data_IF_717848313479
#
_entry.id   IF_717848313479
#
_cell.length_a   1.000
_cell.length_b   1.000
_cell.length_c   1.000
_cell.angle_alpha   90.00
_cell.angle_beta   90.00
_cell.angle_gamma   90.00
#
_symmetry.space_group_name_H-M   'P 1'
#
loop_
_entity.id
_entity.type
_entity.pdbx_description
1 polymer ?
#
# COMPACT_ATOMS: atom_id res chain seq x y z
N UNK A 1 24.79 -19.59 5.51
CA UNK A 1 22.78 -18.64 5.90
C UNK A 1 22.77 -17.46 6.40
N UNK A 2 22.88 -16.49 5.69
CA UNK A 2 22.37 -14.98 5.69
C UNK A 2 21.03 -14.07 5.77
N UNK A 3 20.33 -15.13 6.90
CA UNK A 3 19.29 -15.06 7.38
C UNK A 3 18.87 -13.71 8.05
N UNK A 4 19.61 -13.06 8.34
CA UNK A 4 19.30 -11.61 8.98
C UNK A 4 19.45 -10.21 7.81
N UNK A 5 20.83 -10.55 6.96
CA UNK A 5 20.65 -9.45 6.01
C UNK A 5 19.28 -9.24 5.25
N UNK A 6 18.54 -10.70 5.01
CA UNK A 6 17.60 -10.70 4.58
C UNK A 6 15.68 -10.10 5.25
N UNK A 7 16.59 -10.38 6.45
CA UNK A 7 15.03 -10.01 7.18
C UNK A 7 15.22 -7.97 7.30
N UNK A 8 16.49 -7.56 7.46
CA UNK A 8 16.94 -6.35 7.66
C UNK A 8 16.46 -5.60 6.64
N UNK A 9 16.58 -6.24 5.29
CA UNK A 9 16.33 -5.63 3.94
C UNK A 9 14.91 -5.80 3.38
N UNK A 10 13.70 -7.10 4.04
CA UNK A 10 11.94 -7.06 4.18
C UNK A 10 11.74 -5.92 5.02
N UNK A 11 12.49 -5.82 5.92
CA UNK A 11 12.04 -4.73 7.11
C UNK A 11 12.35 -2.86 6.51
N UNK A 12 13.09 -3.02 6.22
CA UNK A 12 13.26 -1.42 5.00
C UNK A 12 12.42 -1.46 3.53
N UNK A 13 11.81 -2.31 3.31
CA UNK A 13 11.39 -2.19 2.23
C UNK A 13 9.71 -1.99 3.12
N UNK A 14 9.35 -2.92 3.92
CA UNK A 14 8.18 -2.20 4.49
C UNK A 14 8.26 -0.93 5.27
N UNK A 15 8.69 -0.44 5.90
CA UNK A 15 9.09 0.74 6.20
C UNK A 15 8.83 1.76 4.81
N UNK A 16 9.30 1.22 3.83
CA UNK A 16 9.59 2.59 2.82
C UNK A 16 7.96 2.35 2.05
N UNK A 17 7.11 1.56 2.38
CA UNK A 17 5.90 1.08 1.42
C UNK A 17 4.97 2.35 2.45
N UNK A 18 5.35 1.79 3.63
CA UNK A 18 4.29 2.71 4.75
C UNK A 18 4.24 4.14 4.79
N UNK A 19 6.15 4.72 4.47
CA UNK A 19 6.16 6.01 4.00
C UNK A 19 5.38 6.63 2.99
N UNK A 20 6.00 5.91 1.57
CA UNK A 20 4.95 6.49 0.40
C UNK A 20 3.38 6.37 0.13
N UNK A 21 2.71 5.43 1.17
CA UNK A 21 1.66 5.85 1.55
C UNK A 21 0.80 6.82 2.11
N UNK A 22 1.64 7.35 2.82
CA UNK A 22 1.51 7.93 3.88
C UNK A 22 0.93 7.56 5.51
N UNK A 23 1.59 6.35 5.14
CA UNK A 23 1.05 5.72 6.44
C UNK A 23 2.53 5.69 7.60
N UNK A 24 3.56 6.69 7.76
CA UNK A 24 4.20 6.63 8.20
C UNK A 24 4.53 7.29 10.09
N UNK A 25 2.83 8.13 9.97
CA UNK A 25 2.74 8.97 11.19
C UNK A 25 1.80 8.46 11.87
N UNK A 26 1.05 7.39 11.03
CA UNK A 26 -0.28 6.30 11.83
C UNK A 26 -0.32 5.81 13.30
N UNK A 27 -1.12 6.54 14.21
CA UNK A 27 -0.99 5.74 15.67
C UNK A 27 -1.19 4.75 16.17
N UNK A 28 -1.66 3.62 15.58
CA UNK A 28 -1.98 2.58 15.27
C UNK A 28 -0.72 1.81 14.37
N UNK A 29 0.20 2.34 14.29
CA UNK A 29 1.28 1.90 13.42
C UNK A 29 1.23 1.42 11.96
N UNK A 30 1.87 0.02 12.07
CA UNK A 30 2.40 -0.93 10.54
C UNK A 30 0.87 -1.70 10.94
N UNK A 31 0.97 -1.92 12.42
CA UNK A 31 -0.29 -3.35 12.33
C UNK A 31 -1.81 -2.96 12.57
N UNK A 32 -2.04 -1.36 12.12
CA UNK A 32 -3.30 -1.11 11.61
C UNK A 32 -3.64 -0.68 10.32
N UNK A 33 -2.43 -1.31 9.43
CA UNK A 33 -2.46 -1.23 7.98
C UNK A 33 -3.33 -2.69 7.05
N UNK A 34 -4.87 -2.35 6.92
CA UNK A 34 -5.55 -3.28 6.01
C UNK A 34 -5.14 -3.87 4.71
N UNK A 35 -4.99 -5.37 4.50
CA UNK A 35 -4.88 -5.71 3.35
C UNK A 35 -5.19 -4.75 2.03
N UNK A 36 -4.44 -4.46 1.44
CA UNK A 36 -4.65 -3.61 0.29
C UNK A 36 -4.63 -2.27 0.36
N UNK A 37 -4.84 -1.75 1.89
CA UNK A 37 -4.66 -0.58 1.89
C UNK A 37 -3.00 0.28 1.52
N UNK A 38 -2.43 -0.16 1.10
CA UNK A 38 -1.22 0.22 0.99
C UNK A 38 -0.72 0.20 -0.69
N UNK A 39 -1.84 -0.46 -1.57
CA UNK A 39 -1.25 -0.76 -2.66
C UNK A 39 -1.95 0.46 -3.63
N UNK A 40 -1.35 0.63 -4.85
CA UNK A 40 -1.60 1.40 -5.98
C UNK A 40 -3.36 0.65 -6.85
N UNK A 41 -4.00 1.50 -6.31
CA UNK A 41 -5.03 0.96 -7.61
C UNK A 41 -4.89 1.42 -8.95
N UNK A 42 -5.18 0.47 -9.56
CA UNK A 42 -5.44 0.24 -10.70
C UNK A 42 -5.47 1.29 -11.80
N UNK A 43 -5.11 2.11 -12.11
CA UNK A 43 -5.99 3.08 -12.78
C UNK A 43 -6.74 2.77 -14.28
N UNK A 44 -6.57 1.12 -14.99
CA UNK A 44 -7.10 0.68 -15.82
C UNK A 44 -8.37 0.05 -15.50
N UNK A 45 -8.73 -0.55 -13.89
CA UNK A 45 -9.98 -0.91 -13.51
C UNK A 45 -10.84 0.06 -13.52
N UNK A 46 -12.17 -0.50 -13.61
CA UNK A 46 -13.52 0.40 -14.02
C UNK A 46 -13.91 0.68 -12.83
N UNK A 47 -13.67 1.76 -11.98
CA UNK A 47 -14.28 2.63 -10.81
C UNK A 47 -15.44 3.49 -11.09
N UNK A 48 -16.58 3.10 -11.09
CA UNK A 48 -17.27 4.30 -10.93
C UNK A 48 -17.33 5.84 -10.27
N UNK A 49 -17.74 6.74 -11.01
CA UNK A 49 -17.03 8.43 -10.31
C UNK A 49 -15.69 8.58 -10.41
N UNK A 50 -14.96 7.97 -10.97
CA UNK A 50 -13.17 8.17 -11.07
C UNK A 50 -12.92 8.07 -12.39
N UNK A 51 -13.39 6.93 -13.06
CA UNK A 51 -12.57 6.82 -14.33
C UNK A 51 -13.39 6.22 -15.36
N UNK A 52 -15.18 6.01 -15.14
CA UNK A 52 -16.10 5.66 -16.01
C UNK A 52 -17.07 7.01 -15.91
N UNK A 53 -17.32 6.69 -17.36
CA UNK A 53 -18.40 7.88 -18.03
C UNK A 53 -19.70 7.26 -16.72
N UNK A 54 -20.54 8.76 -16.24
CA UNK A 54 -21.96 8.62 -15.50
C UNK A 54 -22.92 7.85 -16.00
N UNK A 55 -22.86 7.27 -17.33
CA UNK A 55 -24.09 6.55 -17.87
C UNK A 55 -23.24 5.08 -18.19
N UNK A 56 -22.63 4.67 -17.74
CA UNK A 56 -21.58 2.79 -17.81
C UNK A 56 -22.42 2.28 -17.83
N UNK A 57 -23.83 1.72 -16.86
CA UNK A 57 -24.39 0.52 -17.35
C UNK A 57 -24.93 0.23 -18.49
#
# INVERSE_FOLDING_TARGET
RKKAIFQMVHEWWHLKMLKRAGWGHNPTGSVGTAKGKLAVECPACPTPGVNLPDSWD
#
